data_IF_884477010736
#
_entry.id   IF_884477010736
#
_cell.length_a   1.000
_cell.length_b   1.000
_cell.length_c   1.000
_cell.angle_alpha   90.00
_cell.angle_beta   90.00
_cell.angle_gamma   90.00
#
_symmetry.space_group_name_H-M   'P 1'
#
loop_
_entity.id
_entity.type
_entity.pdbx_description
1 polymer ?
#
# COMPACT_ATOMS: atom_id res chain seq x y z
N UNK A 1 21.22 -18.91 -26.87
CA UNK A 1 20.38 -18.27 -26.23
C UNK A 1 19.10 -18.86 -26.38
N UNK A 2 18.87 -19.76 -25.77
CA UNK A 2 17.48 -20.92 -26.18
C UNK A 2 16.05 -20.47 -25.51
N UNK A 3 15.46 -20.52 -26.55
CA UNK A 3 14.09 -19.70 -26.18
C UNK A 3 14.02 -20.41 -25.04
N UNK A 4 12.55 -19.75 -24.42
CA UNK A 4 12.08 -20.33 -22.80
C UNK A 4 10.98 -21.21 -23.46
N UNK A 5 11.32 -23.12 -22.28
CA UNK A 5 10.57 -23.78 -22.93
C UNK A 5 9.19 -23.58 -22.78
N UNK A 6 8.61 -24.56 -22.88
CA UNK A 6 7.17 -24.89 -22.97
C UNK A 6 6.53 -24.75 -21.77
N UNK A 7 7.48 -24.79 -20.61
CA UNK A 7 6.60 -24.43 -19.10
C UNK A 7 6.48 -23.00 -18.86
N UNK A 8 7.23 -22.38 -19.63
CA UNK A 8 6.50 -20.59 -19.25
C UNK A 8 5.63 -20.33 -19.92
N UNK A 9 4.97 -21.09 -20.61
CA UNK A 9 4.20 -20.47 -21.55
C UNK A 9 2.44 -20.30 -20.85
N UNK A 10 2.42 -21.18 -19.54
CA UNK A 10 1.36 -21.10 -18.99
C UNK A 10 1.21 -20.06 -17.47
N UNK A 11 2.86 -19.49 -17.24
CA UNK A 11 2.71 -18.37 -16.17
C UNK A 11 2.79 -16.95 -17.02
N UNK A 12 1.92 -16.28 -16.46
CA UNK A 12 1.51 -14.99 -16.70
C UNK A 12 3.01 -14.12 -16.46
N UNK A 13 3.49 -13.00 -17.19
CA UNK A 13 4.39 -12.39 -17.14
C UNK A 13 4.61 -11.62 -15.76
N UNK A 14 3.61 -11.61 -14.67
CA UNK A 14 3.35 -10.77 -14.13
C UNK A 14 3.73 -11.40 -12.45
N UNK A 15 4.04 -12.89 -12.44
CA UNK A 15 4.14 -13.71 -11.41
C UNK A 15 5.97 -13.69 -11.33
N UNK A 16 6.68 -13.54 -11.98
CA UNK A 16 8.04 -13.25 -12.16
C UNK A 16 8.21 -12.00 -11.89
N UNK A 17 8.70 -11.65 -10.45
CA UNK A 17 9.78 -10.84 -9.89
C UNK A 17 10.77 -9.90 -10.32
N UNK A 18 11.73 -11.55 -10.57
CA UNK A 18 13.38 -11.31 -11.25
C UNK A 18 14.02 -12.83 -11.67
N UNK A 19 14.75 -12.84 -12.14
CA UNK A 19 15.79 -13.84 -12.73
C UNK A 19 16.98 -13.63 -12.02
N UNK A 20 17.73 -14.72 -11.28
CA UNK A 20 18.88 -15.14 -10.97
C UNK A 20 19.94 -15.93 -11.82
N UNK A 21 20.45 -15.50 -12.41
CA UNK A 21 21.21 -16.71 -13.19
C UNK A 21 22.83 -17.17 -12.30
N UNK A 22 22.88 -18.12 -12.04
CA UNK A 22 24.02 -18.96 -11.64
C UNK A 22 24.99 -19.62 -12.58
N UNK A 23 25.71 -20.15 -12.75
CA UNK A 23 26.84 -20.90 -14.15
C UNK A 23 26.00 -21.99 -14.30
N UNK A 24 25.03 -23.43 -13.45
CA UNK A 24 24.53 -24.04 -13.59
C UNK A 24 23.33 -23.91 -13.63
N UNK A 25 22.52 -22.71 -13.37
CA UNK A 25 21.22 -22.81 -13.01
C UNK A 25 20.40 -21.77 -12.42
N UNK A 26 19.16 -21.26 -13.08
CA UNK A 26 18.13 -20.33 -13.34
C UNK A 26 17.64 -20.53 -11.91
N UNK A 27 17.64 -19.28 -11.24
CA UNK A 27 16.44 -18.83 -10.06
C UNK A 27 15.45 -17.74 -10.51
N UNK A 28 14.27 -18.37 -10.31
CA UNK A 28 13.12 -16.98 -10.62
C UNK A 28 13.08 -16.79 -9.62
N UNK A 29 13.04 -15.26 -9.39
CA UNK A 29 11.98 -14.87 -8.26
C UNK A 29 10.98 -14.74 -8.32
N UNK A 30 9.69 -15.28 -7.34
CA UNK A 30 8.32 -15.18 -7.64
C UNK A 30 7.69 -13.95 -6.95
N UNK A 31 6.71 -13.46 -7.11
CA UNK A 31 5.81 -12.59 -6.82
C UNK A 31 4.67 -13.68 -6.36
N UNK A 32 4.46 -14.03 -5.13
CA UNK A 32 3.69 -15.56 -4.35
C UNK A 32 2.44 -14.30 -4.27
N UNK A 33 2.29 -13.39 -3.76
CA UNK A 33 0.61 -12.40 -3.96
C UNK A 33 0.50 -12.39 -5.07
N UNK A 34 1.33 -12.20 -6.60
CA UNK A 34 0.40 -12.20 -7.76
C UNK A 34 -0.09 -13.55 -8.34
N UNK A 35 0.83 -14.45 -7.62
CA UNK A 35 0.57 -16.24 -8.02
C UNK A 35 -0.80 -16.28 -7.08
N UNK A 36 -1.13 -16.37 -5.92
CA UNK A 36 -2.12 -15.93 -5.03
C UNK A 36 -3.20 -15.47 -5.43
N UNK A 37 -3.10 -14.16 -6.23
CA UNK A 37 -4.53 -13.88 -6.94
C UNK A 37 -4.41 -14.00 -8.39
N UNK A 38 -3.72 -14.98 -9.01
CA UNK A 38 -4.38 -15.60 -9.91
C UNK A 38 -4.42 -17.27 -9.74
N UNK A 39 -4.53 -17.51 -8.93
CA UNK A 39 -4.93 -18.64 -8.38
C UNK A 39 -6.19 -18.60 -7.68
N UNK A 40 -6.57 -18.01 -7.11
CA UNK A 40 -8.12 -17.58 -6.72
C UNK A 40 -8.43 -16.28 -6.69
N UNK A 41 -9.05 -16.44 -7.75
CA UNK A 41 -10.13 -15.06 -8.22
C UNK A 41 -10.96 -14.63 -7.77
N UNK A 42 -11.50 -14.96 -6.91
CA UNK A 42 -11.95 -15.03 -5.45
C UNK A 42 -11.57 -14.07 -4.48
N UNK A 43 -10.39 -14.38 -4.63
CA UNK A 43 -9.42 -12.85 -4.15
C UNK A 43 -8.92 -12.14 -4.95
N UNK A 44 -8.96 -12.26 -6.25
CA UNK A 44 -9.04 -11.18 -7.56
C UNK A 44 -10.57 -10.37 -7.09
N UNK A 45 -10.02 -9.08 -6.61
CA UNK A 45 -11.39 -8.60 -6.54
C UNK A 45 -12.07 -8.57 -7.65
N UNK A 46 -13.47 -8.81 -7.67
CA UNK A 46 -14.48 -8.70 -8.36
C UNK A 46 -14.86 -7.41 -8.33
N UNK A 47 -14.23 -6.69 -9.29
CA UNK A 47 -14.99 -5.16 -8.97
C UNK A 47 -16.50 -5.27 -9.74
N UNK A 48 -17.33 -5.53 -8.65
CA UNK A 48 -18.65 -5.65 -9.20
C UNK A 48 -18.61 -3.77 -9.31
N UNK A 49 -19.75 -3.74 -10.57
CA UNK A 49 -20.27 -2.36 -11.25
C UNK A 49 -20.11 -1.26 -9.77
N UNK A 50 -19.77 -0.22 -10.15
CA UNK A 50 -20.58 0.65 -9.10
C UNK A 50 -21.91 0.75 -9.14
N UNK A 51 -22.66 0.46 -7.78
CA UNK A 51 -23.83 0.68 -8.00
C UNK A 51 -24.31 2.24 -8.49
N UNK A 52 -25.21 2.24 -9.28
CA UNK A 52 -25.32 3.73 -10.35
C UNK A 52 -25.96 4.36 -9.17
N UNK A 53 -25.96 4.44 -7.83
CA UNK A 53 -27.11 5.06 -6.81
C UNK A 53 -25.74 6.26 -6.04
N UNK A 54 -24.73 5.46 -5.72
CA UNK A 54 -23.91 6.57 -4.91
C UNK A 54 -23.43 7.93 -5.34
N UNK A 55 -23.87 8.74 -4.60
CA UNK A 55 -23.38 10.24 -4.76
C UNK A 55 -21.94 10.47 -4.50
N UNK A 56 -21.69 11.66 -5.29
CA UNK A 56 -20.29 11.95 -5.61
C UNK A 56 -20.06 11.97 -4.00
N UNK A 57 -18.87 11.57 -3.18
CA UNK A 57 -18.50 11.93 -2.30
C UNK A 57 -18.30 13.33 -1.91
N UNK A 58 -18.67 13.57 -0.81
CA UNK A 58 -18.70 15.43 -0.79
C UNK A 58 -17.08 15.44 -0.28
N UNK A 59 -16.36 14.53 -0.07
CA UNK A 59 -15.12 15.02 -0.11
C UNK A 59 -13.84 13.80 -0.33
N UNK A 60 -12.60 14.12 -0.92
CA UNK A 60 -12.11 13.44 -1.54
C UNK A 60 -10.85 13.06 -0.48
N UNK A 61 -10.38 12.00 -0.17
CA UNK A 61 -8.59 11.85 0.87
C UNK A 61 -7.93 11.30 0.43
N UNK A 62 -6.60 12.28 0.48
CA UNK A 62 -5.35 11.92 0.07
C UNK A 62 -4.52 11.72 1.11
N UNK A 63 -4.14 10.07 0.50
CA UNK A 63 -3.43 8.59 0.70
C UNK A 63 -1.99 8.54 0.58
N UNK A 64 -0.72 8.53 0.96
CA UNK A 64 -0.12 7.71 0.47
C UNK A 64 -0.19 6.35 0.52
N UNK A 65 0.30 5.44 -0.14
CA UNK A 65 0.43 4.28 -0.21
C UNK A 65 1.61 3.72 -0.43
N UNK A 66 2.00 2.82 0.44
CA UNK A 66 3.61 2.46 0.31
C UNK A 66 3.69 1.02 0.43
N UNK A 67 4.26 0.35 -0.61
CA UNK A 67 4.35 -0.78 -0.97
C UNK A 67 5.38 -1.74 -1.90
N UNK A 68 6.10 -2.43 -1.80
CA UNK A 68 7.29 -2.91 -2.75
C UNK A 68 6.68 -3.31 -3.66
N UNK A 69 5.48 -4.26 -3.80
CA UNK A 69 4.74 -5.21 -4.94
C UNK A 69 4.34 -4.41 -5.89
N UNK A 70 4.83 -4.30 -6.85
CA UNK A 70 4.13 -3.45 -7.71
C UNK A 70 2.17 -3.74 -8.18
N UNK A 71 2.19 -5.08 -8.18
CA UNK A 71 0.81 -5.64 -8.08
C UNK A 71 -0.01 -5.26 -7.06
N UNK A 72 0.24 -5.46 -5.87
CA UNK A 72 -0.43 -4.93 -4.83
C UNK A 72 -0.39 -2.98 -4.79
N UNK A 73 0.42 -2.37 -5.06
CA UNK A 73 -0.22 -1.26 -5.35
C UNK A 73 -1.02 -0.73 -6.60
N UNK A 74 -0.75 -1.44 -7.89
CA UNK A 74 -1.98 -1.37 -8.67
C UNK A 74 -3.26 -1.72 -8.25
N UNK A 75 -3.20 -2.53 -7.45
CA UNK A 75 -4.81 -3.18 -6.88
C UNK A 75 -5.77 -2.13 -5.88
N UNK A 76 -4.58 -2.12 -4.83
CA UNK A 76 -5.13 -0.94 -3.93
C UNK A 76 -5.58 0.75 -4.69
N UNK A 77 -4.25 1.16 -5.11
CA UNK A 77 -5.00 2.53 -6.25
C UNK A 77 -6.20 2.02 -6.86
N UNK A 78 -6.36 1.10 -7.35
CA UNK A 78 -7.68 0.89 -8.29
C UNK A 78 -8.78 0.32 -7.52
N UNK A 79 -8.54 0.17 -6.40
CA UNK A 79 -9.79 -0.52 -5.51
C UNK A 79 -9.92 1.23 -4.75
N UNK A 80 -9.46 2.02 -4.06
CA UNK A 80 -9.14 3.42 -3.56
C UNK A 80 -9.90 4.18 -4.14
N UNK A 81 -9.75 4.40 -5.46
CA UNK A 81 -9.61 5.60 -6.29
C UNK A 81 -11.49 4.84 -7.36
N UNK A 82 -11.35 3.80 -7.57
CA UNK A 82 -13.49 3.35 -7.92
C UNK A 82 -13.97 4.04 -7.31
N UNK A 83 -13.95 3.95 -5.73
CA UNK A 83 -15.11 4.63 -4.59
C UNK A 83 -15.45 6.32 -5.24
N UNK A 84 -14.04 6.83 -5.80
CA UNK A 84 -13.96 8.25 -5.93
C UNK A 84 -13.89 9.04 -4.16
N UNK A 85 -13.69 8.48 -3.15
CA UNK A 85 -13.17 8.68 -1.93
C UNK A 85 -11.96 9.34 -2.14
N UNK A 86 -10.73 8.29 -2.85
CA UNK A 86 -9.26 8.53 -2.33
C UNK A 86 -8.60 9.08 -3.66
N UNK A 87 -7.50 9.91 -3.76
CA UNK A 87 -6.87 9.93 -4.18
C UNK A 87 -5.50 9.61 -3.89
N UNK A 88 -4.88 8.45 -4.41
CA UNK A 88 -3.60 7.94 -3.74
C UNK A 88 -2.30 8.24 -4.73
N UNK A 89 -1.54 8.97 -3.92
CA UNK A 89 0.19 8.65 -3.75
C UNK A 89 0.58 7.39 -3.84
N UNK A 90 1.56 7.07 -4.41
CA UNK A 90 2.37 5.44 -4.74
C UNK A 90 3.71 6.18 -3.81
N UNK A 91 3.97 5.19 -3.23
CA UNK A 91 5.93 4.72 -2.84
C UNK A 91 5.89 4.07 -2.93
N UNK A 92 7.59 3.35 -3.61
CA UNK A 92 8.21 2.11 -3.47
C UNK A 92 8.63 0.71 -2.04
N UNK A 93 8.70 1.60 -1.39
CA UNK A 93 9.35 1.53 -0.23
C UNK A 93 8.99 2.29 0.85
N UNK A 94 9.53 2.13 2.28
CA UNK A 94 9.68 3.08 3.44
C UNK A 94 11.01 4.42 2.89
N UNK A 95 11.51 4.20 2.81
CA UNK A 95 12.70 5.43 2.19
C UNK A 95 12.03 6.47 0.74
N UNK A 96 11.13 6.40 -0.17
CA UNK A 96 11.06 6.60 -0.92
C UNK A 96 9.11 7.44 -0.34
N UNK A 97 8.89 6.45 0.55
CA UNK A 97 7.56 7.08 1.40
C UNK A 97 8.29 8.36 2.18
N UNK A 98 9.59 8.33 2.80
CA UNK A 98 10.39 9.23 3.73
C UNK A 98 10.80 10.17 2.81
N UNK A 99 11.04 10.32 1.65
CA UNK A 99 12.02 11.40 1.17
C UNK A 99 10.61 11.91 0.34
N UNK A 100 9.28 11.13 0.25
CA UNK A 100 8.23 12.51 -0.30
C UNK A 100 7.34 13.05 0.77
N UNK A 101 7.15 12.30 1.91
CA UNK A 101 6.51 13.09 3.37
C UNK A 101 6.97 14.39 3.77
N UNK A 102 8.76 14.59 4.29
CA UNK A 102 9.13 15.50 4.00
C UNK A 102 8.92 16.93 3.13
N UNK A 103 9.03 16.74 2.10
CA UNK A 103 8.54 17.49 0.91
C UNK A 103 7.07 18.17 1.51
N UNK A 104 6.21 17.23 1.09
CA UNK A 104 4.61 17.75 1.44
C UNK A 104 4.92 18.70 2.30
N UNK A 105 5.21 18.45 3.72
CA UNK A 105 5.03 18.87 4.67
C UNK A 105 5.80 20.05 4.52
N UNK A 106 6.66 20.54 4.11
CA UNK A 106 7.63 21.79 3.74
C UNK A 106 6.82 22.43 2.64
N UNK A 107 5.75 22.28 1.63
CA UNK A 107 5.40 22.29 0.68
C UNK A 107 3.90 22.81 1.20
N UNK A 108 3.23 22.43 2.05
CA UNK A 108 2.69 22.60 2.74
C UNK A 108 2.52 23.95 3.84
N UNK A 109 3.68 23.93 4.28
CA UNK A 109 4.31 25.36 5.35
C UNK A 109 4.86 26.44 4.22
N UNK A 110 5.31 26.16 3.00
CA UNK A 110 5.40 27.38 1.85
C UNK A 110 4.17 27.95 1.58
N UNK A 111 3.00 27.14 1.24
CA UNK A 111 2.25 27.77 0.78
C UNK A 111 1.09 28.06 2.09
N UNK A 112 1.06 28.26 3.41
CA UNK A 112 0.49 28.33 4.31
C UNK A 112 -0.86 27.46 4.37
N UNK A 113 -0.71 26.40 4.32
CA UNK A 113 -1.70 25.67 4.42
C UNK A 113 -1.48 24.45 4.96
N UNK A 114 -2.78 24.07 5.63
CA UNK A 114 -2.38 22.53 6.51
C UNK A 114 -2.26 21.20 5.56
N UNK A 115 -1.36 20.59 6.45
CA UNK A 115 -1.20 19.60 5.97
C UNK A 115 -1.87 17.78 5.36
N UNK A 116 -2.98 18.30 5.94
CA UNK A 116 -4.24 17.56 5.57
C UNK A 116 -4.90 17.92 4.02
N UNK A 117 -4.32 19.30 3.49
CA UNK A 117 -4.73 19.40 1.93
C UNK A 117 -3.63 18.74 1.00
N UNK A 118 -2.67 18.41 1.35
CA UNK A 118 -1.63 17.74 0.67
C UNK A 118 -2.06 16.23 0.70
N UNK A 119 -1.52 15.76 2.06
CA UNK A 119 -1.56 13.95 2.70
C UNK A 119 -2.47 14.14 3.43
N UNK A 120 -3.43 13.06 4.15
CA UNK A 120 -4.38 12.98 5.51
C UNK A 120 -3.89 11.55 5.87
N UNK A 121 -3.28 10.67 5.14
CA UNK A 121 -3.26 8.96 5.91
C UNK A 121 -1.88 8.13 4.79
N UNK A 122 -1.61 7.53 5.84
CA UNK A 122 -0.77 6.49 4.92
C UNK A 122 -0.64 5.56 5.40
N UNK A 123 -0.88 4.20 4.20
CA UNK A 123 -1.03 2.95 4.50
C UNK A 123 0.43 2.10 3.84
N UNK A 124 0.76 1.32 4.82
CA UNK A 124 2.20 1.03 4.36
C UNK A 124 2.42 -0.30 4.62
N UNK A 125 2.81 -1.14 3.73
CA UNK A 125 3.56 -2.60 3.64
C UNK A 125 4.38 -2.51 5.31
N UNK A 126 4.42 -3.65 5.90
CA UNK A 126 5.40 -3.85 6.75
C UNK A 126 6.62 -4.27 6.11
N UNK A 127 6.70 -4.94 5.40
CA UNK A 127 8.00 -5.81 4.61
C UNK A 127 8.13 -5.21 3.46
N UNK A 128 9.24 -4.55 3.31
CA UNK A 128 9.73 -3.82 2.26
C UNK A 128 11.52 -3.51 2.55
N UNK A 129 12.27 -3.40 1.09
CA UNK A 129 13.15 -3.08 1.07
C UNK A 129 13.90 -1.92 2.00
N UNK A 130 15.04 -1.75 1.85
CA UNK A 130 15.43 -0.17 2.32
C UNK A 130 15.43 0.66 3.42
N UNK A 131 13.67 0.51 3.76
CA UNK A 131 13.43 0.47 4.80
C UNK A 131 11.82 0.23 5.13
N UNK A 132 11.84 -0.77 6.09
CA UNK A 132 10.70 -0.98 6.25
C UNK A 132 9.21 -0.31 6.95
N UNK A 133 8.14 -0.39 7.15
CA UNK A 133 7.24 0.01 7.30
C UNK A 133 7.18 0.58 8.89
N UNK A 134 7.51 -0.24 9.74
CA UNK A 134 7.65 0.18 11.39
C UNK A 134 8.64 1.22 11.54
N UNK A 135 9.93 0.92 10.40
CA UNK A 135 10.80 2.28 10.54
C UNK A 135 10.35 3.70 9.66
N UNK A 136 9.76 3.34 8.66
CA UNK A 136 8.85 4.35 8.37
C UNK A 136 8.17 5.06 9.39
N UNK A 137 7.03 4.19 10.02
CA UNK A 137 5.54 4.46 11.08
C UNK A 137 6.65 5.66 12.04
N UNK A 138 7.70 4.77 12.48
CA UNK A 138 8.39 5.63 13.85
C UNK A 138 9.19 7.09 13.39
N UNK A 139 8.89 7.04 12.30
CA UNK A 139 9.66 8.20 11.36
C UNK A 139 8.67 9.34 11.40
N UNK A 140 7.76 8.99 10.98
CA UNK A 140 6.12 9.79 10.91
C UNK A 140 5.67 10.49 12.51
N UNK A 141 5.95 9.29 13.29
CA UNK A 141 5.58 9.58 14.99
C UNK A 141 6.41 10.87 15.50
N UNK A 142 7.66 10.23 15.21
CA UNK A 142 8.85 11.28 15.95
C UNK A 142 8.96 12.36 15.77
N UNK A 143 8.40 12.88 13.71
CA UNK A 143 8.44 14.50 13.51
C UNK A 143 7.41 15.48 13.86
N UNK A 144 7.49 16.16 14.37
CA UNK A 144 6.59 16.93 15.33
C UNK A 144 5.44 17.33 14.35
N UNK A 145 5.15 17.55 12.81
CA UNK A 145 4.14 18.20 12.22
C UNK A 145 3.95 16.62 11.38
N UNK A 146 4.60 15.99 11.14
CA UNK A 146 3.73 14.98 10.16
C UNK A 146 3.51 13.52 11.42
N UNK A 147 3.86 13.74 12.16
CA UNK A 147 3.21 12.87 13.85
C UNK A 147 1.29 12.80 13.65
N UNK A 148 0.63 13.80 13.01
CA UNK A 148 -0.59 13.57 13.20
C UNK A 148 -1.06 13.24 12.23
N UNK A 149 -0.53 12.66 10.81
CA UNK A 149 -1.00 11.54 10.09
C UNK A 149 -1.17 10.36 10.76
N UNK A 150 -2.40 9.25 10.60
CA UNK A 150 -2.92 8.52 10.70
C UNK A 150 -1.90 7.19 9.70
N UNK A 151 -1.54 6.35 10.51
CA UNK A 151 -0.80 5.20 9.65
C UNK A 151 -1.30 4.14 9.84
N UNK A 152 -1.79 3.05 8.45
CA UNK A 152 -2.27 1.83 8.72
C UNK A 152 -0.91 1.13 8.52
N UNK A 153 -0.50 0.13 8.99
CA UNK A 153 -0.09 -1.07 8.27
C UNK A 153 -0.69 -1.89 7.64
N UNK A 154 -0.28 -2.49 6.64
CA UNK A 154 -0.63 -3.64 5.71
C UNK A 154 -0.23 -5.01 5.66
N UNK A 155 -0.77 -5.93 5.88
CA UNK A 155 0.08 -7.02 5.74
C UNK A 155 -0.31 -8.08 5.38
N UNK A 156 0.42 -9.11 5.05
CA UNK A 156 -0.15 -10.68 4.61
C UNK A 156 -0.78 -11.37 6.19
N UNK A 157 0.10 -11.30 6.77
CA UNK A 157 0.39 -12.24 8.65
C UNK A 157 -0.24 -10.69 8.91
N UNK A 158 -1.23 -11.35 9.99
CA UNK A 158 -1.76 -10.94 11.35
C UNK A 158 -1.98 -11.37 12.35
N UNK A 159 -0.82 -11.28 13.08
CA UNK A 159 -1.26 -12.05 14.43
C UNK A 159 -0.57 -11.16 15.82
N UNK A 160 -1.31 -12.11 16.70
CA UNK A 160 -1.16 -10.79 18.12
C UNK A 160 0.32 -10.16 18.36
N UNK A 161 1.58 -10.62 18.10
CA UNK A 161 2.76 -10.38 18.33
C UNK A 161 3.00 -9.15 17.36
N UNK A 162 2.76 -9.26 16.01
CA UNK A 162 3.15 -8.31 15.20
C UNK A 162 1.96 -7.06 15.17
N UNK A 163 1.13 -7.08 15.93
CA UNK A 163 0.25 -5.85 16.51
C UNK A 163 0.49 -5.43 17.08
N UNK A 164 1.20 -5.81 18.34
CA UNK A 164 2.01 -5.40 19.78
C UNK A 164 3.34 -4.39 19.01
N UNK A 165 3.62 -4.96 17.96
CA UNK A 165 4.82 -4.48 17.19
C UNK A 165 4.47 -3.31 16.57
N UNK A 166 2.96 -3.18 15.70
CA UNK A 166 2.88 -1.91 15.02
C UNK A 166 2.51 -1.20 15.90
N UNK A 167 1.46 -1.52 17.37
CA UNK A 167 1.20 -0.30 18.15
C UNK A 167 2.23 0.11 19.10
N UNK A 168 3.57 -0.47 19.00
CA UNK A 168 4.42 -0.17 19.85
C UNK A 168 5.31 1.17 18.82
N UNK A 169 5.28 1.24 17.85
CA UNK A 169 5.68 1.99 17.28
C UNK A 169 4.77 3.22 16.46
N UNK A 170 3.93 3.53 16.96
CA UNK A 170 2.82 4.54 16.90
C UNK A 170 1.74 4.09 15.66
N UNK A 171 1.64 2.97 14.91
CA UNK A 171 0.37 2.59 13.97
C UNK A 171 -0.58 2.53 14.60
N UNK A 172 -1.45 3.64 13.92
CA UNK A 172 -3.10 3.90 14.30
C UNK A 172 -3.79 2.59 14.41
N UNK A 173 -3.99 1.03 13.06
CA UNK A 173 -4.18 0.37 12.65
C UNK A 173 -2.99 -0.57 12.00
N UNK A 174 -4.06 -1.30 11.94
CA UNK A 174 -3.68 -2.60 10.90
C UNK A 174 -4.60 -3.29 10.06
N UNK A 175 -4.33 -3.89 8.61
CA UNK A 175 -5.55 -4.27 7.61
C UNK A 175 -4.84 -5.33 7.26
N UNK A 176 -5.72 -6.22 7.19
CA UNK A 176 -5.01 -7.79 6.19
C UNK A 176 -5.30 -7.76 4.78
N UNK A 177 -3.64 -7.96 4.25
CA UNK A 177 -3.94 -7.82 2.88
C UNK A 177 -5.10 -8.58 2.02
N UNK A 178 -5.74 -9.92 2.53
CA UNK A 178 -6.71 -10.40 1.90
C UNK A 178 -8.05 -9.55 2.05
N UNK A 179 -8.12 -8.86 3.06
CA UNK A 179 -9.50 -8.48 3.59
C UNK A 179 -9.42 -6.77 2.44
N UNK A 180 -8.95 -6.50 0.95
CA UNK A 180 -9.31 -5.55 0.66
C UNK A 180 -10.25 -4.89 0.36
N UNK A 181 -11.90 -5.46 0.59
CA UNK A 181 -12.73 -5.36 0.44
C UNK A 181 -13.11 -4.41 1.67
N UNK A 182 -12.86 -4.29 2.72
CA UNK A 182 -12.69 -3.50 3.76
C UNK A 182 -12.25 -2.54 4.11
N UNK A 183 -10.61 -2.22 3.20
CA UNK A 183 -10.02 -1.40 3.25
C UNK A 183 -10.75 -0.14 3.00
N UNK A 184 -10.89 0.30 2.58
CA UNK A 184 -11.59 1.59 1.94
C UNK A 184 -12.65 1.99 2.64
N UNK A 185 -13.43 1.45 3.70
CA UNK A 185 -14.34 2.08 4.98
C UNK A 185 -13.44 2.07 6.00
N UNK A 186 -12.64 1.28 6.32
CA UNK A 186 -11.97 1.45 7.12
C UNK A 186 -11.07 2.44 7.41
N UNK A 187 -10.40 2.57 5.57
CA UNK A 187 -9.27 3.60 5.91
C UNK A 187 -10.39 5.14 5.75
N UNK A 188 -11.55 5.05 5.56
CA UNK A 188 -12.61 6.35 5.65
C UNK A 188 -12.56 6.60 6.99
N UNK A 189 -13.14 5.43 7.46
CA UNK A 189 -13.50 5.99 9.44
C UNK A 189 -12.13 6.26 10.04
N UNK A 190 -10.94 5.69 9.98
CA UNK A 190 -9.82 5.92 11.06
C UNK A 190 -9.25 7.83 10.20
N UNK A 191 -9.52 7.84 8.83
CA UNK A 191 -9.42 9.31 8.81
C UNK A 191 -10.46 10.71 8.89
N UNK A 192 -11.60 10.18 9.04
CA UNK A 192 -12.56 11.03 9.21
C UNK A 192 -12.74 11.26 10.59
N UNK A 193 -12.86 10.21 11.43
CA UNK A 193 -12.70 10.66 12.98
C UNK A 193 -11.93 11.34 13.58
N UNK A 194 -10.76 11.82 12.61
CA UNK A 194 -9.57 12.89 13.26
C UNK A 194 -9.54 13.68 12.71
N UNK A 195 -10.69 14.56 11.49
CA UNK A 195 -10.56 16.05 11.32
C UNK A 195 -11.53 16.36 12.22
#
# INVERSE_FOLDING_TARGET
VEAPGKFLQNMSRSTVTGVVRLDDRVIFLLDLEAIVAELHPAMAIRLDEPDEHEEAPAHVYRILHVDDSKSIRSMVLHLLEKEGRFEVTQAVDGQDAWEQLPRLRDEAAAADIPLSNLVQGVISDIEMPRMDGMALCRKIKEDSVLRQLPVAMFSSLINESLARKCASVGADTQFSKPDLKLLSDKLYELISTRQ
#
